data_IF_533421849172
#
_entry.id   IF_533421849172
#
_cell.length_a   1.000
_cell.length_b   1.000
_cell.length_c   1.000
_cell.angle_alpha   90.00
_cell.angle_beta   90.00
_cell.angle_gamma   90.00
#
_symmetry.space_group_name_H-M   'P 1'
#
loop_
_entity.id
_entity.type
_entity.pdbx_description
1 polymer ?
#
# COMPACT_ATOMS: atom_id res chain seq x y z
N UNK A 1 -3.58 -16.25 -6.48
CA UNK A 1 -2.78 -15.62 -6.61
C UNK A 1 -3.69 -14.01 -7.08
N UNK A 2 -4.49 -14.70 -8.03
CA UNK A 2 -5.36 -13.76 -8.60
C UNK A 2 -6.36 -13.52 -7.77
N UNK A 3 -7.29 -13.76 -6.98
CA UNK A 3 -8.40 -13.29 -6.42
C UNK A 3 -7.52 -12.16 -5.28
N UNK A 4 -6.59 -12.31 -4.68
CA UNK A 4 -6.03 -11.07 -3.66
C UNK A 4 -5.40 -9.99 -4.96
N UNK A 5 -5.66 -9.91 -6.74
CA UNK A 5 -5.57 -8.88 -7.05
C UNK A 5 -7.34 -7.98 -7.13
N UNK A 6 -7.65 -8.88 -7.53
CA UNK A 6 -9.42 -8.82 -7.68
C UNK A 6 -9.84 -8.15 -6.39
N UNK A 7 -9.56 -8.67 -5.23
CA UNK A 7 -10.17 -8.07 -3.83
C UNK A 7 -8.85 -8.13 -2.97
N UNK A 8 -8.22 -7.07 -3.13
CA UNK A 8 -7.30 -6.63 -1.98
C UNK A 8 -7.27 -6.10 -0.73
N UNK A 9 -8.64 -5.83 -0.54
CA UNK A 9 -9.44 -5.76 0.62
C UNK A 9 -8.84 -7.19 1.58
N UNK A 10 -8.59 -8.44 1.12
CA UNK A 10 -8.55 -9.45 1.85
C UNK A 10 -7.30 -9.76 2.48
N UNK A 11 -5.94 -8.75 1.92
CA UNK A 11 -5.02 -8.95 2.88
C UNK A 11 -4.71 -7.60 3.68
N UNK A 12 -6.12 -6.67 4.26
CA UNK A 12 -5.99 -5.46 4.72
C UNK A 12 -5.54 -6.19 6.45
N UNK A 13 -6.08 -6.79 6.74
CA UNK A 13 -5.61 -7.51 8.19
C UNK A 13 -3.81 -7.33 8.08
N UNK A 14 -3.24 -7.91 7.78
CA UNK A 14 -1.87 -8.18 7.05
C UNK A 14 -1.25 -6.95 6.98
N UNK A 15 -1.48 -6.19 6.06
CA UNK A 15 -1.18 -4.88 5.51
C UNK A 15 -1.19 -4.38 6.71
N UNK A 16 -2.16 -3.94 7.74
CA UNK A 16 -2.42 -3.02 8.79
C UNK A 16 -1.35 -3.34 9.70
N UNK A 17 -0.83 -4.73 10.21
CA UNK A 17 0.10 -5.28 10.83
C UNK A 17 1.54 -4.60 10.36
N UNK A 18 1.75 -4.78 9.39
CA UNK A 18 3.27 -4.25 8.45
C UNK A 18 3.31 -3.00 8.16
N UNK A 19 2.36 -2.06 8.27
CA UNK A 19 2.37 -0.81 7.69
C UNK A 19 3.24 0.71 8.60
N UNK A 20 3.59 -0.06 9.66
CA UNK A 20 4.86 0.23 10.40
C UNK A 20 6.21 -0.46 10.80
N UNK A 21 6.19 -1.54 9.89
CA UNK A 21 7.58 -2.39 10.36
C UNK A 21 8.60 -1.42 9.62
N UNK A 22 9.43 -1.80 10.86
CA UNK A 22 10.66 -1.03 10.83
C UNK A 22 11.96 -1.60 9.72
N UNK A 23 11.42 -3.18 9.07
CA UNK A 23 12.19 -3.03 8.06
C UNK A 23 12.22 -2.91 6.54
N UNK A 24 13.17 -2.05 6.25
CA UNK A 24 13.18 -1.25 4.92
C UNK A 24 12.46 -2.45 3.54
N UNK A 25 13.37 -3.86 3.93
CA UNK A 25 12.96 -4.80 2.90
C UNK A 25 11.26 -5.08 2.98
N UNK A 26 10.07 -5.03 4.69
CA UNK A 26 9.26 -4.98 4.11
C UNK A 26 8.45 -4.28 3.92
N UNK A 27 9.00 -3.29 4.31
CA UNK A 27 8.29 -1.78 3.69
C UNK A 27 8.16 -1.99 2.27
N UNK A 28 9.31 -2.00 1.53
CA UNK A 28 9.74 -2.31 0.57
C UNK A 28 8.80 -3.35 -0.27
N UNK A 29 8.32 -4.35 0.02
CA UNK A 29 7.58 -5.38 -0.48
C UNK A 29 5.96 -5.52 -0.35
N UNK A 30 5.53 -4.49 1.17
CA UNK A 30 3.98 -3.46 1.19
C UNK A 30 4.07 -2.70 -0.04
N UNK A 31 4.80 -1.74 -0.28
CA UNK A 31 4.67 -0.88 -1.18
C UNK A 31 4.57 -1.20 -2.59
N UNK A 32 5.79 -2.55 -3.38
CA UNK A 32 5.06 -3.18 -4.34
C UNK A 32 3.92 -3.86 -4.17
N UNK A 33 3.55 -4.52 -3.38
CA UNK A 33 1.93 -5.04 -3.42
C UNK A 33 1.25 -4.21 -3.79
N UNK A 34 0.58 -3.21 -2.83
CA UNK A 34 0.07 -2.00 -3.05
C UNK A 34 -0.15 -1.50 -4.57
N UNK A 35 1.41 -1.26 -5.16
CA UNK A 35 1.71 -0.88 -6.36
C UNK A 35 0.90 -1.79 -7.57
N UNK A 36 1.01 -2.91 -7.20
CA UNK A 36 0.42 -3.97 -8.20
C UNK A 36 -0.53 -3.99 -8.08
N UNK A 37 -1.90 -3.90 -6.74
CA UNK A 37 -3.49 -3.86 -6.56
C UNK A 37 -3.61 -2.36 -7.05
N UNK A 38 -2.88 -1.73 -7.42
CA UNK A 38 -3.47 -0.30 -7.64
C UNK A 38 -3.61 -0.78 -9.64
N UNK A 39 -3.14 -1.59 -9.90
CA UNK A 39 -3.59 -1.99 -11.75
C UNK A 39 -4.75 -2.20 -11.88
N UNK A 40 -5.86 -2.71 -10.34
CA UNK A 40 -6.79 -3.40 -10.65
C UNK A 40 -8.38 -2.71 -8.95
N UNK A 41 -7.60 -1.91 -8.74
CA UNK A 41 -8.11 -1.17 -7.52
C UNK A 41 -7.45 0.04 -7.23
N UNK A 42 -6.90 1.11 -8.26
CA UNK A 42 -6.69 2.52 -7.98
C UNK A 42 -7.35 3.20 -6.86
N UNK A 43 -8.42 3.43 -6.60
CA UNK A 43 -8.82 4.23 -5.38
C UNK A 43 -9.04 3.23 -4.44
N UNK A 44 -8.86 2.38 -4.13
CA UNK A 44 -8.84 1.48 -2.67
C UNK A 44 -7.36 1.63 -2.49
N UNK A 45 -6.29 1.43 -3.54
CA UNK A 45 -5.18 1.85 -2.86
C UNK A 45 -5.43 3.34 -2.52
N UNK A 46 -6.16 4.41 -3.13
CA UNK A 46 -5.20 5.58 -2.52
C UNK A 46 -6.24 5.88 -1.96
N UNK A 47 -7.35 5.59 -1.13
CA UNK A 47 -8.45 5.73 -0.07
C UNK A 47 -7.26 5.08 1.00
N UNK A 48 -7.16 3.79 0.80
CA UNK A 48 -5.79 3.37 1.99
C UNK A 48 -4.46 4.21 2.46
N UNK A 49 -4.30 4.61 1.23
CA UNK A 49 -2.74 5.10 1.81
C UNK A 49 -3.33 6.80 2.50
N UNK A 50 -4.68 7.15 2.14
CA UNK A 50 -5.00 8.28 2.51
C UNK A 50 -5.24 8.47 4.08
N UNK A 51 -5.75 6.93 4.92
CA UNK A 51 -6.44 6.48 5.64
C UNK A 51 -4.52 6.67 6.49
N UNK A 52 -3.83 5.52 5.94
CA UNK A 52 -3.04 5.28 6.58
C UNK A 52 -1.61 6.82 6.37
N UNK A 53 -1.92 7.68 5.72
CA UNK A 53 -1.37 9.14 5.99
C UNK A 53 -2.10 9.51 7.48
N UNK A 54 -2.96 9.68 8.09
CA UNK A 54 -3.41 9.87 9.21
C UNK A 54 -3.06 9.96 10.37
N UNK A 55 -2.10 8.31 10.16
CA UNK A 55 -1.43 7.45 11.58
C UNK A 55 -0.16 8.70 11.75
N UNK A 56 -0.12 8.70 13.11
CA UNK A 56 1.85 8.97 13.79
C UNK A 56 2.62 8.63 13.45
N UNK A 57 3.03 7.60 13.17
CA UNK A 57 4.16 6.82 12.64
C UNK A 57 4.26 7.01 11.16
N UNK A 58 4.78 7.86 10.80
CA UNK A 58 5.07 8.65 9.95
C UNK A 58 6.10 7.95 9.07
N UNK A 59 7.23 7.77 9.34
CA UNK A 59 8.36 7.43 9.04
C UNK A 59 8.64 6.31 7.59
N UNK A 60 7.87 4.96 8.35
CA UNK A 60 7.96 3.50 7.41
C UNK A 60 6.92 3.64 6.70
N UNK A 61 5.61 4.41 7.50
CA UNK A 61 4.57 4.74 6.45
C UNK A 61 4.21 5.45 5.04
N UNK A 62 5.28 6.16 5.26
CA UNK A 62 5.37 7.19 4.56
C UNK A 62 6.05 6.47 3.27
N UNK A 63 7.39 5.43 2.97
CA UNK A 63 7.82 4.82 2.35
C UNK A 63 6.89 4.26 1.33
N UNK A 64 6.18 3.66 2.11
CA UNK A 64 4.83 2.75 1.42
C UNK A 64 4.41 3.26 0.95
N UNK A 65 3.78 4.66 1.01
CA UNK A 65 2.56 5.03 0.89
C UNK A 65 3.11 5.25 -0.50
N UNK A 66 4.15 6.48 -0.58
CA UNK A 66 5.19 7.07 -1.96
C UNK A 66 5.45 5.90 -3.19
N UNK A 67 5.62 4.34 -2.51
CA UNK A 67 5.93 3.16 -3.42
C UNK A 67 4.70 2.71 -3.99
N UNK A 68 3.53 2.71 -3.13
CA UNK A 68 1.93 2.27 -3.73
C UNK A 68 1.66 3.22 -4.63
N UNK A 69 1.60 4.52 -4.27
CA UNK A 69 0.82 5.50 -5.57
C UNK A 69 1.98 5.56 -6.43
N UNK A 70 3.23 5.01 -6.93
CA UNK A 70 4.29 5.72 -7.74
C UNK A 70 3.47 5.04 -9.38
N UNK A 71 2.48 4.21 -9.73
CA UNK A 71 2.05 3.79 -10.58
C UNK A 71 0.65 4.85 -11.53
N UNK A 72 -0.28 5.31 -10.09
CA UNK A 72 -1.24 5.99 -10.43
C UNK A 72 -0.75 6.97 -10.68
N UNK A 73 0.49 8.13 -9.89
CA UNK A 73 0.65 9.03 -10.30
C UNK A 73 1.44 9.67 -11.21
N UNK A 74 2.21 8.20 -12.04
CA UNK A 74 2.56 8.24 -13.22
C UNK A 74 2.01 8.55 -14.41
N UNK A 75 0.41 8.23 -14.14
CA UNK A 75 -0.60 7.73 -15.36
C UNK A 75 -1.81 9.30 -15.08
N UNK A 76 -1.38 9.87 -14.67
CA UNK A 76 -2.29 11.15 -13.87
C UNK A 76 -1.56 12.02 -15.00
#
# INVERSE_FOLDING_TARGET
IEILKQEPEKALSILNLLKSDPSKYVQDSVGNWLNDASKTKPDWVMNLCEEWAKDTDIKSTSRIIKKAKRTILKNR
#
